data_IF_214056520601
#
_entry.id   IF_214056520601
#
_cell.length_a   1.000
_cell.length_b   1.000
_cell.length_c   1.000
_cell.angle_alpha   90.00
_cell.angle_beta   90.00
_cell.angle_gamma   90.00
#
_symmetry.space_group_name_H-M   'P 1'
#
loop_
_entity.id
_entity.type
_entity.pdbx_description
1 polymer ?
#
# COMPACT_ATOMS: atom_id res chain seq x y z
N UNK A 1 -10.84 1.87 15.95
CA UNK A 1 -9.53 0.41 15.50
C UNK A 1 -10.24 -0.25 14.12
N UNK A 2 -11.69 -0.62 14.06
CA UNK A 2 -12.14 -1.15 13.11
C UNK A 2 -11.76 -1.07 11.60
N UNK A 3 -11.69 0.24 11.00
CA UNK A 3 -11.08 0.44 9.75
C UNK A 3 -9.50 0.45 9.60
N UNK A 4 -8.68 0.46 10.80
CA UNK A 4 -7.27 0.10 10.40
C UNK A 4 -7.33 -1.21 10.27
N UNK A 5 -7.59 -2.16 10.62
CA UNK A 5 -7.46 -3.41 10.16
C UNK A 5 -8.43 -3.93 8.74
N UNK A 6 -9.45 -3.51 8.62
CA UNK A 6 -9.81 -3.07 7.13
C UNK A 6 -8.85 -2.73 6.42
N UNK A 7 -8.12 -1.24 6.38
CA UNK A 7 -7.46 -0.73 5.93
C UNK A 7 -5.85 -1.86 5.51
N UNK A 8 -5.20 -1.69 6.45
CA UNK A 8 -4.28 -2.76 6.35
C UNK A 8 -4.46 -4.23 5.54
N UNK A 9 -6.16 -4.97 5.90
CA UNK A 9 -5.82 -5.94 5.09
C UNK A 9 -6.37 -5.53 3.54
N UNK A 10 -6.51 -3.91 3.22
CA UNK A 10 -6.60 -4.14 1.75
C UNK A 10 -5.32 -3.61 1.29
N UNK A 11 -4.24 -2.70 2.44
CA UNK A 11 -2.79 -2.73 1.69
C UNK A 11 -2.13 -4.21 1.37
N UNK A 12 -2.56 -5.29 2.13
CA UNK A 12 -2.49 -6.49 2.20
C UNK A 12 -2.52 -7.45 0.75
N UNK A 13 -3.77 -6.97 0.55
CA UNK A 13 -4.53 -7.52 -1.20
C UNK A 13 -3.58 -6.75 -2.24
N UNK A 14 -3.56 -4.89 -2.30
CA UNK A 14 -2.72 -4.55 -2.98
C UNK A 14 -1.17 -5.05 -3.47
N UNK A 15 -0.75 -5.58 -2.27
CA UNK A 15 0.73 -5.89 -2.28
C UNK A 15 0.45 -7.20 -2.81
N UNK A 16 -0.16 -7.97 -2.67
CA UNK A 16 -0.23 -9.06 -3.09
C UNK A 16 -0.38 -9.11 -4.51
N UNK A 17 -1.23 -7.80 -5.30
CA UNK A 17 -1.41 -7.80 -6.42
C UNK A 17 -0.35 -7.33 -6.93
N UNK A 18 0.54 -6.55 -6.34
CA UNK A 18 1.86 -6.01 -6.98
C UNK A 18 3.34 -7.09 -6.82
N UNK A 19 2.76 -8.01 -5.96
CA UNK A 19 4.31 -9.14 -6.54
C UNK A 19 3.52 -10.31 -7.31
N UNK A 20 2.61 -11.07 -6.99
CA UNK A 20 2.08 -11.58 -8.34
C UNK A 20 1.48 -11.11 -10.01
N UNK A 21 0.75 -9.74 -9.79
CA UNK A 21 0.58 -9.36 -11.00
C UNK A 21 1.72 -8.07 -11.97
N UNK A 22 2.04 -7.61 -11.35
CA UNK A 22 2.90 -5.93 -11.18
C UNK A 22 4.60 -6.44 -11.26
N UNK A 23 5.13 -7.14 -10.52
CA UNK A 23 6.61 -7.24 -10.41
C UNK A 23 7.12 -8.31 -11.60
N UNK A 24 6.35 -8.88 -11.68
CA UNK A 24 7.17 -9.83 -12.91
C UNK A 24 7.81 -9.20 -14.31
N UNK A 25 6.54 -7.88 -14.29
CA UNK A 25 6.59 -7.58 -15.45
C UNK A 25 7.28 -5.95 -15.39
N UNK A 26 8.01 -6.06 -14.40
CA UNK A 26 8.88 -4.52 -14.00
C UNK A 26 10.16 -5.28 -14.07
N UNK A 27 11.43 -4.60 -14.57
CA UNK A 27 12.85 -4.82 -14.76
C UNK A 27 13.19 -4.50 -13.41
N UNK A 28 13.19 -5.36 -12.80
CA UNK A 28 13.63 -5.54 -11.70
C UNK A 28 14.66 -5.25 -10.69
N UNK A 29 15.79 -5.61 -11.59
CA UNK A 29 17.27 -5.36 -11.93
C UNK A 29 17.70 -3.81 -11.86
N UNK A 30 17.18 -3.25 -12.20
CA UNK A 30 17.40 -1.32 -12.03
C UNK A 30 16.96 -0.93 -10.84
N UNK A 31 17.61 -0.48 -10.12
CA UNK A 31 17.76 -0.08 -8.75
C UNK A 31 16.92 1.40 -8.30
N UNK A 32 17.00 2.06 -9.52
CA UNK A 32 15.68 3.25 -9.82
C UNK A 32 14.55 2.77 -9.96
N UNK A 33 14.63 1.90 -10.59
CA UNK A 33 12.69 1.33 -10.42
C UNK A 33 12.46 0.61 -9.58
N UNK A 34 13.47 -0.03 -8.57
CA UNK A 34 13.18 -0.65 -7.47
C UNK A 34 12.81 0.50 -6.30
N UNK A 35 13.43 1.41 -6.39
CA UNK A 35 13.22 2.62 -5.69
C UNK A 35 11.71 3.40 -5.71
N UNK A 36 11.59 3.61 -7.13
CA UNK A 36 10.35 4.15 -7.40
C UNK A 36 9.55 3.44 -6.55
N UNK A 37 9.31 2.09 -7.40
CA UNK A 37 8.22 0.94 -6.60
C UNK A 37 8.15 1.13 -4.94
N UNK A 38 8.79 0.76 -4.28
CA UNK A 38 9.51 1.08 -2.70
C UNK A 38 8.62 2.53 -2.41
N UNK A 39 8.56 3.90 -3.32
CA UNK A 39 8.32 5.12 -2.79
C UNK A 39 6.66 4.96 -3.25
N UNK A 40 6.09 4.79 -4.41
CA UNK A 40 5.13 4.51 -4.12
C UNK A 40 4.64 4.14 -3.38
N UNK A 41 4.48 2.36 -3.15
CA UNK A 41 4.23 1.67 -1.85
C UNK A 41 4.03 1.90 -0.68
N UNK A 42 4.83 2.92 -0.28
CA UNK A 42 5.11 3.81 0.89
C UNK A 42 4.26 4.80 1.27
N UNK A 43 4.24 5.80 -0.25
CA UNK A 43 3.11 7.22 -0.03
C UNK A 43 1.54 6.36 -0.37
N UNK A 44 0.81 4.97 -0.76
CA UNK A 44 0.18 4.50 -0.36
C UNK A 44 -0.54 3.79 0.71
N UNK A 45 0.56 3.51 1.38
CA UNK A 45 0.37 3.03 3.06
C UNK A 45 0.17 4.32 4.26
N UNK A 46 0.85 5.02 3.62
CA UNK A 46 0.93 6.17 4.38
C UNK A 46 -0.62 7.04 4.51
N UNK A 47 -0.86 7.17 3.05
CA UNK A 47 -2.72 7.54 2.70
C UNK A 47 -3.36 6.56 3.17
N UNK A 48 -3.48 5.71 3.43
CA UNK A 48 -4.12 4.51 3.60
C UNK A 48 -4.21 4.45 5.38
N UNK A 49 -3.31 4.60 5.96
CA UNK A 49 -2.96 4.74 7.60
C UNK A 49 -3.77 6.02 7.74
N UNK A 50 -3.64 7.07 7.10
CA UNK A 50 -4.20 9.02 7.03
C UNK A 50 -5.42 8.35 7.46
N UNK A 51 -6.15 8.15 5.71
CA UNK A 51 -7.40 8.26 5.93
C UNK A 51 -8.13 6.84 6.70
N UNK A 52 -7.35 5.93 7.00
CA UNK A 52 -7.74 4.81 8.10
C UNK A 52 -8.44 5.45 9.53
N UNK A 53 -7.34 6.68 9.97
CA UNK A 53 -7.31 7.24 11.05
C UNK A 53 -8.65 8.24 10.66
N UNK A 54 -8.46 8.87 10.36
CA UNK A 54 -9.77 9.86 9.95
C UNK A 54 -11.56 9.03 9.80
N UNK A 55 -11.53 8.31 8.81
CA UNK A 55 -12.48 7.68 9.11
C UNK A 55 -12.86 6.98 10.86
N UNK A 56 -11.84 6.74 11.55
CA UNK A 56 -12.27 6.04 12.76
C UNK A 56 -12.46 7.19 14.07
N UNK A 57 -11.48 8.64 13.33
CA UNK A 57 -12.33 9.61 13.82
C UNK A 57 -13.73 10.07 14.27
N UNK A 58 -14.08 10.05 12.61
CA UNK A 58 -15.47 10.54 12.18
C UNK A 58 -16.98 9.60 12.88
N UNK A 59 -16.36 8.21 13.15
CA UNK A 59 -17.61 7.29 13.16
C UNK A 59 -17.13 6.83 14.89
N UNK A 60 -16.95 8.48 15.59
CA UNK A 60 -17.44 8.24 16.95
C UNK A 60 -18.22 9.13 16.81
#
# INVERSE_FOLDING_TARGET
MKYRIIAALFFLMLLLIYVFKIAPFLNTDSQIVNLVVVLIIFFIGALLGWISRKFDKNSK
#
